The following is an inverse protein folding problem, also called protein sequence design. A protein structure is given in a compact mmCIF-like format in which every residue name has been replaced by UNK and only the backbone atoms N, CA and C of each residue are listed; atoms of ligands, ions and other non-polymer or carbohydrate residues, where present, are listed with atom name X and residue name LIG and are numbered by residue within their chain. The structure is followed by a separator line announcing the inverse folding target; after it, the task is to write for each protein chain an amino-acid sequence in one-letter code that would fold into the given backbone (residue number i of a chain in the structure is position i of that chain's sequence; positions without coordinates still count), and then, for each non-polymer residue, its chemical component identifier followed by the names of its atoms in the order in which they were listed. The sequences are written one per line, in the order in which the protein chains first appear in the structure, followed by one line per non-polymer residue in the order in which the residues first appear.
data_IF_326832195995
#
_entry.id   IF_326832195995
#
_cell.length_a   1.000
_cell.length_b   1.000
_cell.length_c   1.000
_cell.angle_alpha   90.00
_cell.angle_beta   90.00
_cell.angle_gamma   90.00
#
_symmetry.space_group_name_H-M   'P 1'
#
loop_
_entity.id
_entity.type
_entity.pdbx_description
1 polymer ?
#
# COMPACT_ATOMS: atom_id res chain seq x y z
N UNK A 1 -67.70 64.53 8.39
CA UNK A 1 -67.74 63.83 8.94
C UNK A 1 -67.49 62.16 8.40
N UNK A 2 -66.45 61.27 8.54
CA UNK A 2 -66.34 60.09 8.30
C UNK A 2 -65.30 60.45 6.41
N UNK A 3 -64.02 60.22 6.16
CA UNK A 3 -63.30 58.96 6.81
C UNK A 3 -63.23 58.15 5.26
N UNK A 4 -62.27 57.62 4.50
CA UNK A 4 -60.96 57.58 4.78
C UNK A 4 -60.09 56.50 3.97
N UNK A 5 -58.99 57.02 3.95
CA UNK A 5 -57.47 55.92 3.53
C UNK A 5 -57.92 55.17 1.55
N UNK A 6 -57.43 55.09 0.99
CA UNK A 6 -56.68 54.65 -0.12
C UNK A 6 -55.51 53.56 0.51
N UNK A 7 -55.79 52.41 0.62
CA UNK A 7 -55.01 51.50 1.00
C UNK A 7 -54.62 50.53 -0.42
N UNK A 8 -53.31 50.05 -0.67
CA UNK A 8 -52.43 49.33 -1.76
C UNK A 8 -52.26 48.23 -0.89
N UNK A 9 -53.11 47.19 -1.22
CA UNK A 9 -52.89 46.12 -0.63
C UNK A 9 -51.76 45.63 -1.82
N UNK A 10 -50.55 45.76 -1.32
CA UNK A 10 -49.29 44.87 -2.26
C UNK A 10 -49.54 43.32 -1.73
N UNK A 11 -49.63 42.73 -2.48
CA UNK A 11 -49.87 41.00 -2.07
C UNK A 11 -48.95 40.92 -1.89
N UNK A 12 -47.45 40.87 -0.87
CA UNK A 12 -46.67 39.96 -1.07
C UNK A 12 -47.08 38.36 -0.80
N UNK A 13 -46.76 37.91 -2.24
CA UNK A 13 -46.70 36.48 -2.39
C UNK A 13 -44.87 35.87 -1.40
N UNK A 14 -45.28 36.27 -0.49
CA UNK A 14 -44.29 35.09 0.59
C UNK A 14 -43.64 33.92 -0.47
N UNK A 15 -43.51 33.86 -1.43
CA UNK A 15 -42.66 32.64 -2.32
C UNK A 15 -41.75 32.08 -0.71
N UNK A 16 -42.66 31.06 -0.17
CA UNK A 16 -41.78 29.92 0.60
C UNK A 16 -40.90 29.43 -0.14
N UNK A 17 -39.53 29.33 -0.68
CA UNK A 17 -39.17 28.52 -1.12
C UNK A 17 -38.48 27.92 0.33
N UNK A 18 -39.45 26.36 0.12
CA UNK A 18 -38.91 25.46 1.02
C UNK A 18 -37.66 25.06 0.38
N UNK A 19 -36.55 24.94 1.12
CA UNK A 19 -35.32 24.39 0.57
C UNK A 19 -35.65 23.21 0.67
N UNK A 20 -35.98 22.49 -0.24
CA UNK A 20 -35.82 21.01 -0.15
C UNK A 20 -34.50 20.52 0.30
N UNK A 21 -34.62 19.59 1.64
CA UNK A 21 -33.45 18.98 2.16
C UNK A 21 -32.23 18.47 1.18
N UNK A 22 -31.13 19.25 1.49
CA UNK A 22 -30.10 18.43 0.04
C UNK A 22 -29.50 17.53 0.35
N UNK A 23 -29.96 17.01 1.65
CA UNK A 23 -29.16 15.74 1.97
C UNK A 23 -29.92 14.49 1.69
N UNK A 24 -29.48 13.53 0.41
CA UNK A 24 -30.21 12.39 0.28
C UNK A 24 -29.99 11.58 1.22
N UNK A 25 -31.03 10.87 2.05
CA UNK A 25 -30.51 9.87 3.24
C UNK A 25 -29.95 8.65 2.76
N UNK A 26 -28.52 8.03 3.14
CA UNK A 26 -28.20 6.78 2.80
C UNK A 26 -27.23 6.13 3.08
N UNK A 27 -27.02 4.89 3.28
CA UNK A 27 -26.41 3.89 4.13
C UNK A 27 -25.36 2.75 3.67
N UNK A 28 -25.61 2.35 4.25
CA UNK A 28 -24.70 1.19 4.00
C UNK A 28 -25.70 -0.08 4.15
N UNK A 29 -26.05 -0.54 5.00
CA UNK A 29 -26.62 -1.56 5.97
C UNK A 29 -28.30 -2.24 5.77
N UNK A 30 -29.03 -1.20 4.89
CA UNK A 30 -30.17 -1.63 5.18
C UNK A 30 -30.27 -1.40 3.31
N UNK A 31 -31.08 -2.50 2.87
CA UNK A 31 -31.32 -2.47 1.16
C UNK A 31 -32.26 -1.33 0.48
N UNK A 32 -32.52 -0.09 1.62
CA UNK A 32 -34.02 0.58 0.75
C UNK A 32 -32.40 1.81 0.58
N UNK A 33 -31.52 1.93 1.44
CA UNK A 33 -30.22 2.76 1.37
C UNK A 33 -29.03 2.74 0.69
N UNK A 34 -28.67 1.33 0.80
CA UNK A 34 -27.41 0.71 0.18
C UNK A 34 -26.83 1.19 -0.94
N UNK A 35 -25.30 0.97 -1.19
CA UNK A 35 -24.79 1.22 -2.55
C UNK A 35 -25.42 0.84 -3.55
N UNK A 36 -25.77 0.26 -3.90
CA UNK A 36 -27.19 -0.55 -5.20
C UNK A 36 -27.59 0.20 -4.92
N UNK A 37 -28.15 1.30 -4.21
CA UNK A 37 -28.92 1.57 -4.41
C UNK A 37 -29.25 3.77 -4.65
N UNK A 38 -27.65 3.82 -4.38
CA UNK A 38 -27.40 4.80 -4.55
C UNK A 38 -27.65 5.78 -5.77
N UNK A 39 -27.50 4.72 -7.21
CA UNK A 39 -27.76 5.56 -8.36
C UNK A 39 -29.09 5.48 -8.69
N UNK A 40 -29.82 5.30 -7.90
CA UNK A 40 -31.75 5.83 -7.82
C UNK A 40 -31.75 7.07 -6.91
N UNK A 41 -31.47 6.82 -5.95
CA UNK A 41 -31.76 7.71 -4.60
C UNK A 41 -30.68 9.12 -4.47
N UNK A 42 -29.72 9.10 -4.76
CA UNK A 42 -28.73 10.21 -5.77
C UNK A 42 -28.35 10.02 -6.66
N UNK A 43 -29.44 9.96 -7.96
CA UNK A 43 -29.13 10.01 -9.55
C UNK A 43 -28.02 10.52 -9.64
N UNK A 44 -28.34 12.01 -9.41
CA UNK A 44 -27.46 13.36 -10.14
C UNK A 44 -25.92 13.17 -10.37
N UNK A 45 -25.56 11.97 -9.02
CA UNK A 45 -23.87 11.75 -9.36
C UNK A 45 -23.75 10.41 -9.08
N UNK A 46 -24.28 9.73 -8.57
CA UNK A 46 -23.95 8.55 -8.18
C UNK A 46 -24.37 7.25 -9.54
N UNK A 47 -25.01 7.37 -10.59
CA UNK A 47 -25.44 6.96 -11.62
C UNK A 47 -24.14 7.35 -12.88
N UNK A 48 -22.84 7.98 -12.49
CA UNK A 48 -22.49 8.62 -13.52
C UNK A 48 -20.97 7.42 -13.87
N UNK A 49 -20.38 7.69 -14.89
CA UNK A 49 -19.76 6.97 -15.72
C UNK A 49 -17.99 7.02 -15.44
N UNK A 50 -17.46 7.59 -14.25
CA UNK A 50 -16.20 7.90 -13.80
C UNK A 50 -16.19 7.63 -12.34
N UNK A 51 -17.42 6.47 -11.91
CA UNK A 51 -17.54 6.32 -10.61
C UNK A 51 -16.52 5.57 -9.95
N UNK A 52 -15.93 5.71 -8.57
CA UNK A 52 -15.41 5.16 -7.32
C UNK A 52 -16.27 3.96 -6.52
N UNK A 53 -15.27 3.29 -6.12
CA UNK A 53 -14.26 2.81 -6.12
C UNK A 53 -13.98 1.67 -8.08
N UNK A 54 -12.78 1.56 -8.07
CA UNK A 54 -12.69 0.64 -9.12
C UNK A 54 -11.78 -0.73 -8.72
N UNK A 55 -12.00 -2.02 -9.48
CA UNK A 55 -10.84 -2.54 -9.92
C UNK A 55 -9.58 -2.52 -10.40
N UNK A 56 -8.25 -2.32 -10.05
CA UNK A 56 -7.45 -2.33 -10.59
C UNK A 56 -6.74 -3.31 -11.43
N UNK A 57 -6.88 -3.32 -12.62
CA UNK A 57 -6.53 -4.44 -13.32
C UNK A 57 -4.83 -4.41 -13.91
N UNK A 58 -3.87 -5.02 -12.99
CA UNK A 58 -2.62 -4.51 -13.63
C UNK A 58 -1.77 -4.82 -14.89
N UNK A 59 -2.61 -5.78 -15.63
CA UNK A 59 -2.04 -6.11 -16.76
C UNK A 59 -1.89 -4.89 -17.58
N UNK A 60 -4.00 -3.98 -17.60
CA UNK A 60 -4.21 -2.92 -18.48
C UNK A 60 -3.77 -1.33 -17.81
N UNK A 61 -2.44 -1.59 -16.70
CA UNK A 61 -1.85 -0.22 -16.28
C UNK A 61 -1.20 0.23 -17.20
N UNK A 62 -1.50 1.76 -17.80
CA UNK A 62 0.05 2.50 -18.15
C UNK A 62 0.78 2.94 -17.75
N UNK A 63 2.17 3.07 -18.32
CA UNK A 63 3.45 3.71 -17.78
C UNK A 63 3.03 5.42 -17.88
N UNK A 64 3.35 5.77 -16.84
CA UNK A 64 3.19 7.40 -17.12
C UNK A 64 4.55 8.08 -16.34
N UNK A 65 4.77 8.65 -17.16
CA UNK A 65 6.83 9.37 -16.76
C UNK A 65 6.81 10.86 -16.09
N UNK A 66 5.48 11.36 -16.20
CA UNK A 66 5.09 12.51 -15.27
C UNK A 66 4.88 11.96 -13.65
N UNK A 67 4.18 10.73 -13.21
CA UNK A 67 4.43 9.95 -12.55
C UNK A 67 5.36 10.20 -11.36
N UNK A 68 5.59 10.98 -10.95
CA UNK A 68 6.66 11.17 -9.76
C UNK A 68 6.50 10.72 -8.35
N UNK A 69 7.32 10.88 -7.64
CA UNK A 69 7.65 11.38 -6.00
C UNK A 69 6.35 12.00 -5.61
N UNK A 70 5.84 12.01 -4.98
CA UNK A 70 4.81 12.80 -4.05
C UNK A 70 5.15 13.46 -2.64
N UNK A 71 5.53 14.70 -2.55
CA UNK A 71 6.14 15.70 -1.64
C UNK A 71 4.75 15.59 -0.37
N UNK A 72 5.29 15.07 0.55
CA UNK A 72 4.04 15.21 1.71
C UNK A 72 5.01 16.25 2.90
N UNK A 73 3.96 17.25 2.98
CA UNK A 73 4.85 17.85 3.88
C UNK A 73 3.42 18.06 5.36
N UNK A 74 4.21 18.31 6.56
CA UNK A 74 3.39 18.32 8.08
C UNK A 74 2.95 16.68 8.69
N UNK A 75 3.05 15.69 7.39
CA UNK A 75 2.59 14.18 8.04
C UNK A 75 3.54 13.57 9.05
N UNK A 76 4.72 14.19 9.42
CA UNK A 76 5.38 13.81 10.71
C UNK A 76 4.73 14.58 12.13
N UNK A 77 4.02 15.11 11.70
CA UNK A 77 3.89 16.32 13.02
C UNK A 77 2.90 16.29 13.97
N UNK A 78 2.89 15.30 14.85
CA UNK A 78 2.02 14.87 15.53
C UNK A 78 0.82 15.77 16.36
N UNK A 79 0.88 16.96 16.11
CA UNK A 79 -0.38 17.76 16.54
C UNK A 79 -0.92 18.25 15.45
N UNK A 80 -0.65 17.50 14.28
CA UNK A 80 -1.75 17.93 12.86
C UNK A 80 -2.98 16.98 12.72
N UNK A 81 -2.70 15.71 13.38
CA UNK A 81 -4.08 15.54 13.64
C UNK A 81 -4.83 15.80 14.81
N UNK A 82 -6.20 16.43 15.03
CA UNK A 82 -6.63 17.10 15.76
C UNK A 82 -8.02 16.28 16.52
N UNK A 83 -8.69 15.68 15.97
CA UNK A 83 -10.30 14.90 16.59
C UNK A 83 -10.48 13.65 15.30
N UNK A 84 -10.89 12.76 16.36
CA UNK A 84 -11.39 11.02 15.98
C UNK A 84 -12.86 11.55 16.09
N UNK A 85 -13.59 11.04 15.41
CA UNK A 85 -15.31 11.18 15.45
C UNK A 85 -15.65 9.76 14.39
N UNK A 86 -16.83 9.28 15.27
CA UNK A 86 -17.55 7.84 14.48
C UNK A 86 -18.80 8.89 13.98
N UNK A 87 -18.65 8.70 12.87
CA UNK A 87 -19.62 9.46 11.88
C UNK A 87 -21.24 8.53 11.77
N UNK A 88 -21.13 7.36 12.11
CA UNK A 88 -22.47 6.74 11.69
C UNK A 88 -22.09 6.00 11.00
N UNK A 89 -20.89 6.46 9.96
CA UNK A 89 -20.85 5.70 8.73
C UNK A 89 -19.55 5.67 8.18
N UNK A 90 -18.38 5.95 9.27
CA UNK A 90 -17.05 5.93 9.45
C UNK A 90 -16.19 5.64 10.58
N UNK A 91 -15.39 5.90 11.04
CA UNK A 91 -14.47 6.21 11.76
C UNK A 91 -13.36 7.31 10.72
N UNK A 92 -13.69 8.91 11.57
CA UNK A 92 -13.26 10.12 10.64
C UNK A 92 -11.97 10.89 11.65
N UNK A 93 -10.45 11.02 11.10
CA UNK A 93 -10.11 11.79 11.80
C UNK A 93 -9.53 13.09 11.02
N UNK A 94 -9.87 14.36 11.66
CA UNK A 94 -9.86 15.84 11.53
C UNK A 94 -8.16 15.90 11.41
N UNK A 95 -7.42 16.37 10.22
CA UNK A 95 -6.64 16.83 9.81
C UNK A 95 -6.26 18.47 9.77
N UNK A 96 -5.28 19.15 10.44
CA UNK A 96 -4.82 20.13 10.27
C UNK A 96 -4.05 20.86 8.69
N UNK A 97 -5.42 21.16 8.22
CA UNK A 97 -5.34 21.58 7.00
C UNK A 97 -4.40 23.09 6.34
N UNK A 98 -3.74 23.54 7.79
CA UNK A 98 -2.74 25.07 7.92
C UNK A 98 -1.17 23.86 7.68
N UNK A 99 -1.36 22.31 8.22
CA UNK A 99 0.09 22.07 8.11
C UNK A 99 0.33 20.98 7.83
N UNK A 100 -0.98 20.40 7.19
CA UNK A 100 -0.49 18.97 6.11
C UNK A 100 -1.18 18.94 4.51
N UNK A 101 0.17 19.00 4.13
CA UNK A 101 0.18 19.21 2.32
C UNK A 101 0.79 18.22 1.87
N UNK A 102 0.02 18.11 0.35
CA UNK A 102 0.23 17.45 -0.03
C UNK A 102 0.62 17.51 -2.09
N UNK A 103 1.51 17.59 -3.07
CA UNK A 103 2.20 17.87 -4.11
C UNK A 103 2.94 16.90 -4.77
N UNK A 104 2.84 17.52 -6.14
CA UNK A 104 4.44 16.60 -7.07
C UNK A 104 3.21 15.19 -7.19
N UNK A 105 3.88 14.19 -8.32
CA UNK A 105 3.27 13.18 -8.48
C UNK A 105 2.23 13.76 -10.13
N UNK A 106 2.13 14.01 -10.52
CA UNK A 106 1.54 14.78 -11.36
C UNK A 106 0.15 15.60 -10.74
N UNK A 107 0.12 15.94 -9.46
CA UNK A 107 -0.83 16.42 -9.15
C UNK A 107 -0.74 18.03 -9.48
N UNK A 108 -2.15 18.89 -10.02
CA UNK A 108 -2.26 20.30 -10.62
C UNK A 108 -2.09 21.16 -9.75
N UNK A 109 -1.03 21.28 -8.44
CA UNK A 109 -0.81 22.12 -7.46
C UNK A 109 -0.47 21.40 -6.02
N UNK A 110 -0.97 22.26 -5.10
CA UNK A 110 -0.70 22.11 -3.92
C UNK A 110 -1.91 22.10 -2.98
N UNK A 111 -2.18 20.72 -2.47
CA UNK A 111 -3.29 20.47 -1.94
C UNK A 111 -3.43 20.58 -0.24
N UNK A 112 -4.12 20.98 0.46
CA UNK A 112 -4.14 20.78 1.72
C UNK A 112 -4.83 19.33 2.32
N UNK A 113 -4.17 18.27 2.90
CA UNK A 113 -5.19 17.37 3.67
C UNK A 113 -6.11 17.64 5.15
N UNK A 114 -7.16 17.52 4.58
CA UNK A 114 -8.25 18.06 5.18
C UNK A 114 -8.82 17.04 6.38
N UNK A 115 -8.73 15.62 6.17
CA UNK A 115 -9.50 14.66 6.96
C UNK A 115 -8.73 13.18 6.67
N UNK A 116 -8.86 11.99 6.98
CA UNK A 116 -8.99 10.77 6.65
C UNK A 116 -9.92 10.38 7.51
N UNK A 117 -10.45 9.26 6.79
CA UNK A 117 -11.16 8.33 7.41
C UNK A 117 -10.68 6.67 6.83
N UNK A 118 -11.54 5.81 6.93
CA UNK A 118 -11.57 4.13 7.04
C UNK A 118 -13.04 3.54 6.80
N UNK A 119 -12.63 2.91 5.88
CA UNK A 119 -13.40 1.49 5.11
C UNK A 119 -13.14 0.36 5.39
N UNK A 120 -13.96 -0.72 6.03
CA UNK A 120 -14.18 -2.00 6.52
C UNK A 120 -14.96 -3.07 6.54
N UNK A 121 -14.76 -3.87 6.14
CA UNK A 121 -15.72 -5.34 6.31
C UNK A 121 -16.83 -5.62 7.55
N UNK A 122 -16.23 -6.99 7.49
CA UNK A 122 -16.78 -7.99 9.09
C UNK A 122 -15.87 -8.67 9.39
N UNK A 123 -14.87 -8.17 10.50
CA UNK A 123 -13.67 -8.03 10.79
C UNK A 123 -12.33 -8.34 10.13
N UNK A 124 -11.33 -8.98 10.92
CA UNK A 124 -10.14 -9.00 9.47
C UNK A 124 -9.98 -10.17 8.50
N UNK A 125 -10.89 -11.48 8.71
CA UNK A 125 -11.09 -12.08 7.36
C UNK A 125 -12.33 -11.30 6.85
N UNK A 126 -13.08 -10.41 6.66
CA UNK A 126 -14.03 -10.56 5.72
C UNK A 126 -13.39 -8.95 4.44
N UNK A 127 -13.02 -9.02 3.32
CA UNK A 127 -12.65 -7.85 2.68
C UNK A 127 -13.61 -6.91 2.97
N UNK A 128 -13.41 -5.53 3.61
CA UNK A 128 -13.64 -4.40 3.31
C UNK A 128 -13.14 -2.95 2.79
N UNK A 129 -11.54 -2.97 1.83
CA UNK A 129 -11.17 -2.02 0.92
C UNK A 129 -12.38 -1.83 -0.05
N UNK A 130 -12.67 -0.41 -0.53
CA UNK A 130 -13.24 -0.12 -0.97
C UNK A 130 -12.64 -0.27 -2.84
N UNK A 131 -11.42 -0.12 -2.59
CA UNK A 131 -10.60 -0.32 -4.53
C UNK A 131 -10.22 -2.36 -4.04
N UNK A 132 -10.05 -2.70 -5.40
CA UNK A 132 -9.49 -3.97 -5.24
C UNK A 132 -8.08 -3.66 -6.05
N UNK A 133 -7.37 -4.84 -6.12
CA UNK A 133 -5.89 -5.17 -7.21
C UNK A 133 -6.37 -6.11 -8.03
N UNK A 134 -6.84 -6.85 -9.02
CA UNK A 134 -6.43 -7.90 -9.85
C UNK A 134 -7.89 -8.77 -8.88
N UNK A 135 -8.59 -8.26 -8.64
CA UNK A 135 -10.02 -9.24 -7.75
C UNK A 135 -9.41 -9.44 -6.32
N UNK A 136 -8.26 -8.87 -6.14
CA UNK A 136 -8.10 -8.98 -4.56
C UNK A 136 -8.96 -7.89 -4.01
N UNK A 137 -9.36 -8.13 -2.78
CA UNK A 137 -9.70 -6.69 -2.08
C UNK A 137 -8.91 -7.14 -0.25
N UNK A 138 -8.91 -6.39 0.21
CA UNK A 138 -8.13 -6.12 1.56
C UNK A 138 -9.55 -5.55 3.09
N UNK A 139 -8.71 -6.38 4.07
CA UNK A 139 -9.67 -6.28 5.51
C UNK A 139 -10.41 -4.79 5.27
N UNK A 140 -9.21 -3.66 5.22
CA UNK A 140 -10.10 -2.32 5.33
C UNK A 140 -9.20 -1.15 4.31
N UNK A 141 -9.43 -0.05 4.24
CA UNK A 141 -8.76 0.83 3.17
C UNK A 141 -8.83 2.15 3.92
N UNK A 142 -7.86 3.14 3.85
CA UNK A 142 -7.60 4.36 4.59
C UNK A 142 -7.95 5.22 3.45
N UNK A 143 -8.62 6.25 3.14
CA UNK A 143 -8.71 7.44 2.57
C UNK A 143 -7.78 8.85 2.75
N UNK A 144 -6.94 9.53 3.01
CA UNK A 144 -6.58 10.91 3.36
C UNK A 144 -7.02 11.48 1.82
N UNK A 145 -8.38 12.26 2.36
CA UNK A 145 -8.89 13.73 1.62
C UNK A 145 -8.23 15.12 1.86
N UNK A 146 -7.79 15.16 0.43
CA UNK A 146 -6.58 16.72 -0.06
C UNK A 146 -7.87 17.55 -0.77
N UNK A 147 -7.88 18.95 -0.27
CA UNK A 147 -8.51 19.61 -1.34
C UNK A 147 -7.28 20.64 -1.76
N UNK A 148 -7.71 20.88 -3.17
CA UNK A 148 -7.01 22.18 -3.63
C UNK A 148 -6.59 23.02 -2.85
N UNK A 149 -5.86 23.99 -2.87
CA UNK A 149 -5.13 25.24 -2.39
C UNK A 149 -5.64 26.13 -3.49
N UNK A 150 -6.26 27.79 -3.36
CA UNK A 150 -6.44 28.43 -4.51
C UNK A 150 -5.64 28.78 -5.11
N UNK A 151 -4.33 28.75 -5.49
CA UNK A 151 -2.98 28.28 -6.02
C UNK A 151 -2.74 27.70 -7.07
N UNK A 152 -3.61 26.53 -6.57
CA UNK A 152 -3.79 25.37 -7.75
C UNK A 152 -3.74 25.56 -8.73
N UNK A 153 -2.96 25.41 -9.89
CA UNK A 153 -3.90 25.20 -12.01
C UNK A 153 -5.25 24.62 -12.31
N UNK A 154 -5.94 24.29 -10.95
CA UNK A 154 -7.56 23.71 -11.14
C UNK A 154 -8.25 24.82 -11.09
N UNK A 155 -8.91 24.57 -12.53
CA UNK A 155 -10.56 25.44 -12.61
C UNK A 155 -11.34 25.05 -11.56
N UNK A 156 -12.08 25.71 -10.75
CA UNK A 156 -12.73 25.63 -9.47
C UNK A 156 -12.24 25.40 -8.11
N UNK A 157 -13.27 25.87 -7.08
CA UNK A 157 -12.85 25.82 -5.85
C UNK A 157 -13.06 24.74 -5.33
N UNK A 158 -12.93 23.29 -5.97
CA UNK A 158 -13.30 22.02 -5.06
C UNK A 158 -12.81 21.00 -5.72
N UNK A 159 -11.63 21.10 -6.23
CA UNK A 159 -10.77 19.61 -6.91
C UNK A 159 -10.28 19.01 -5.73
N UNK A 160 -11.19 17.55 -5.48
CA UNK A 160 -10.08 16.97 -4.74
C UNK A 160 -9.29 15.62 -5.62
N UNK A 161 -7.72 15.00 -3.84
CA UNK A 161 -7.17 13.90 -4.55
C UNK A 161 -7.29 13.61 -3.19
N UNK A 162 -7.66 12.24 -3.33
CA UNK A 162 -7.47 11.04 -2.24
C UNK A 162 -6.76 10.34 -2.70
N UNK A 163 -6.12 10.01 -1.46
CA UNK A 163 -4.77 9.08 -1.11
C UNK A 163 -5.49 8.17 -0.63
N UNK A 164 -5.49 6.54 -1.32
CA UNK A 164 -5.93 5.34 -0.93
C UNK A 164 -4.79 4.16 -0.46
N UNK A 165 -5.15 3.99 0.87
CA UNK A 165 -4.13 3.19 1.64
C UNK A 165 -5.14 1.68 1.91
N UNK A 166 -4.40 0.49 1.16
CA UNK A 166 -4.65 -0.79 1.37
C UNK A 166 -4.41 -1.10 3.43
N UNK A 167 -5.20 -1.69 3.95
CA UNK A 167 -4.76 -2.22 5.29
C UNK A 167 -4.61 -3.83 5.45
N UNK A 168 -3.95 -4.94 5.18
CA UNK A 168 -2.98 -5.71 5.17
C UNK A 168 -3.70 -6.57 7.05
N UNK A 169 -4.66 -7.55 7.22
CA UNK A 169 -4.50 -8.10 8.29
C UNK A 169 -3.03 -8.66 8.81
N UNK A 170 -2.14 -8.78 9.68
CA UNK A 170 -0.99 -9.30 10.30
C UNK A 170 -1.14 -9.96 11.78
N UNK A 171 -0.81 -10.57 11.99
CA UNK A 171 -0.50 -12.06 12.85
C UNK A 171 0.50 -10.80 14.49
N UNK A 172 1.04 -10.11 13.97
CA UNK A 172 1.37 -9.72 14.71
C UNK A 172 0.89 -9.20 16.00
N UNK A 173 0.22 -9.68 16.82
CA UNK A 173 -0.78 -8.90 17.96
C UNK A 173 -0.40 -7.52 18.52
N UNK A 174 -1.26 -6.54 18.04
CA UNK A 174 -1.34 -5.33 19.04
C UNK A 174 -0.22 -4.37 18.16
N UNK A 175 0.33 -5.11 16.87
CA UNK A 175 1.09 -3.87 16.05
C UNK A 175 0.36 -3.42 14.86
N UNK A 176 0.97 -2.19 14.52
CA UNK A 176 2.21 -1.31 15.15
C UNK A 176 1.38 -0.58 16.16
N UNK A 177 2.41 -0.35 16.69
CA UNK A 177 1.92 0.84 18.01
C UNK A 177 0.90 1.76 17.59
N UNK A 178 1.25 2.53 17.05
CA UNK A 178 0.61 3.56 16.11
C UNK A 178 -0.57 3.29 15.69
N UNK A 179 -1.34 2.32 15.48
CA UNK A 179 -2.75 1.54 15.63
C UNK A 179 -3.24 1.07 16.12
N UNK A 180 -2.30 0.76 17.73
CA UNK A 180 -2.50 0.07 18.99
C UNK A 180 -3.27 1.46 19.75
N UNK A 181 -2.56 2.76 19.30
CA UNK A 181 -2.73 3.91 19.79
C UNK A 181 -4.07 4.46 19.10
N UNK A 182 -4.48 4.68 17.85
CA UNK A 182 -5.74 4.82 17.14
C UNK A 182 -6.62 4.19 17.84
N UNK A 183 -6.63 2.75 17.75
CA UNK A 183 -7.83 2.29 18.30
C UNK A 183 -8.59 2.08 19.80
N UNK A 184 -7.46 2.68 20.52
CA UNK A 184 -7.52 2.58 21.89
C UNK A 184 -8.94 3.73 21.99
N UNK A 185 -8.91 4.69 20.95
CA UNK A 185 -10.07 5.56 21.06
C UNK A 185 -11.34 5.17 21.21
N UNK A 186 -10.91 4.01 19.84
CA UNK A 186 -12.73 3.60 19.54
C UNK A 186 -14.01 3.45 20.90
N UNK A 187 -13.15 3.21 21.79
CA UNK A 187 -14.26 2.76 23.02
C UNK A 187 -14.77 4.08 23.32
N UNK A 188 -14.55 5.27 23.58
CA UNK A 188 -14.62 6.40 23.98
C UNK A 188 -15.43 6.98 22.72
N UNK A 189 -15.13 6.93 21.38
CA UNK A 189 -16.42 7.19 20.14
C UNK A 189 -17.17 5.93 19.71
N UNK A 190 -17.67 4.93 20.61
CA UNK A 190 -18.46 3.89 20.38
C UNK A 190 -19.72 4.52 19.47
N UNK A 191 -20.46 5.69 19.72
CA UNK A 191 -21.65 5.58 19.03
C UNK A 191 -21.23 6.81 17.97
N UNK A 192 -22.55 6.80 17.14
CA UNK A 192 -22.28 7.87 15.91
C UNK A 192 -22.54 9.54 17.03
N UNK A 193 -21.89 10.21 16.16
CA UNK A 193 -21.66 11.81 16.68
C UNK A 193 -20.67 11.89 17.84
N UNK A 194 -20.13 10.56 18.66
CA UNK A 194 -18.80 10.62 19.23
C UNK A 194 -17.68 11.51 18.41
N UNK A 195 -17.25 12.19 19.72
CA UNK A 195 -15.74 12.27 19.37
C UNK A 195 -14.98 13.00 20.57
N UNK A 196 -13.74 12.58 20.02
CA UNK A 196 -12.59 13.08 21.12
C UNK A 196 -11.34 13.59 20.26
N UNK A 197 -10.85 14.59 20.91
CA UNK A 197 -9.33 14.62 20.77
C UNK A 197 -8.40 14.17 20.99
N UNK A 198 -7.53 13.39 19.52
CA UNK A 198 -6.66 13.08 19.68
C UNK A 198 -5.34 13.14 19.29
N UNK A 199 -3.71 13.06 20.05
CA UNK A 199 -2.47 13.35 20.23
C UNK A 199 -1.51 12.06 20.19
N UNK A 200 -0.79 12.25 20.22
CA UNK A 200 0.97 11.92 20.24
C UNK A 200 0.65 11.20 18.75
N UNK A 201 0.26 10.95 18.18
CA UNK A 201 0.35 10.30 16.72
C UNK A 201 0.22 11.11 15.50
N UNK A 202 1.54 10.76 14.80
CA UNK A 202 1.07 11.20 13.33
C UNK A 202 0.80 10.64 11.98
N UNK A 203 0.36 11.05 11.25
CA UNK A 203 0.80 10.30 9.97
C UNK A 203 1.55 9.21 9.48
N UNK A 204 2.51 9.68 9.53
CA UNK A 204 3.62 8.96 8.77
C UNK A 204 3.48 7.48 10.39
N UNK A 205 3.59 8.22 11.22
CA UNK A 205 3.54 6.83 12.22
C UNK A 205 2.49 5.58 11.98
N UNK A 206 1.27 6.03 11.16
CA UNK A 206 -0.37 5.49 10.70
C UNK A 206 0.13 4.79 9.54
N UNK A 207 0.95 5.35 8.75
CA UNK A 207 1.70 4.61 7.44
C UNK A 207 2.73 3.66 6.74
N UNK A 208 3.09 3.52 8.09
CA UNK A 208 4.86 2.69 8.69
C UNK A 208 4.55 1.05 7.58
N UNK A 209 5.79 1.48 6.58
CA UNK A 209 5.99 -0.01 6.11
C UNK A 209 5.31 0.41 4.62
N UNK A 210 4.45 1.27 4.23
CA UNK A 210 4.17 1.80 2.83
C UNK A 210 4.88 2.27 1.85
N UNK A 211 6.09 1.59 0.88
CA UNK A 211 6.65 2.16 -0.35
C UNK A 211 5.62 3.40 -1.12
N UNK A 212 5.60 4.57 -0.37
CA UNK A 212 5.19 5.63 -0.99
C UNK A 212 5.29 6.59 -2.65
N UNK A 213 6.62 5.66 -2.98
CA UNK A 213 6.86 5.94 -4.45
C UNK A 213 6.15 5.64 -5.27
N UNK A 214 5.38 4.01 -4.99
CA UNK A 214 4.92 2.91 -5.99
C UNK A 214 3.06 3.50 -5.77
N UNK A 215 2.43 4.12 -6.83
CA UNK A 215 0.99 4.35 -6.61
C UNK A 215 0.58 3.68 -8.14
N UNK A 216 -0.81 4.07 -8.39
CA UNK A 216 -1.81 3.92 -9.22
C UNK A 216 -2.36 5.44 -9.10
N UNK A 217 -2.53 5.84 -10.56
CA UNK A 217 -3.20 6.85 -10.53
C UNK A 217 -4.49 6.84 -11.67
N UNK A 218 -5.80 7.41 -11.28
CA UNK A 218 -6.72 7.27 -12.10
C UNK A 218 -7.88 8.92 -11.68
N UNK A 219 -8.68 9.06 -12.44
CA UNK A 219 -9.96 9.68 -12.16
C UNK A 219 -10.78 9.45 -11.89
N UNK A 220 -11.85 9.77 -11.00
CA UNK A 220 -12.58 9.04 -10.38
C UNK A 220 -13.92 9.79 -10.01
N UNK A 221 -14.76 9.21 -8.53
CA UNK A 221 -15.63 10.08 -7.72
C UNK A 221 -15.07 10.26 -5.88
N UNK A 222 -16.29 10.32 -5.36
CA UNK A 222 -16.33 10.35 -4.44
C UNK A 222 -17.37 8.78 -4.11
N UNK A 223 -16.60 8.39 -2.91
CA UNK A 223 -17.07 6.66 -2.80
C UNK A 223 -18.26 6.87 -2.19
N UNK A 224 -18.99 7.66 -1.47
CA UNK A 224 -20.34 8.00 -0.90
C UNK A 224 -21.28 8.72 -1.11
N UNK A 225 -22.39 8.74 -0.67
CA UNK A 225 -23.61 10.28 -2.08
C UNK A 225 -23.15 10.93 -1.78
N UNK A 226 -23.47 12.18 -2.68
CA UNK A 226 -23.01 13.00 -3.67
C UNK A 226 -22.00 12.73 -4.30
N UNK A 227 -21.82 11.68 -4.43
CA UNK A 227 -20.43 10.77 -5.47
C UNK A 227 -20.08 11.02 -6.99
N UNK A 228 -19.62 12.85 -6.25
CA UNK A 228 -19.06 13.43 -7.23
C UNK A 228 -17.83 13.13 -8.30
N UNK A 229 -17.99 12.91 -9.44
CA UNK A 229 -16.69 12.95 -10.19
C UNK A 229 -15.84 14.03 -10.19
N UNK A 230 -14.39 13.45 -10.78
CA UNK A 230 -13.28 14.37 -11.03
C UNK A 230 -12.31 14.38 -9.47
N UNK A 231 -12.59 13.23 -8.89
CA UNK A 231 -11.80 12.96 -7.39
C UNK A 231 -10.54 12.45 -8.42
N UNK A 232 -9.03 12.51 -8.36
CA UNK A 232 -7.73 12.48 -8.69
C UNK A 232 -7.28 11.77 -7.39
N UNK A 233 -7.79 10.46 -7.93
CA UNK A 233 -7.26 8.74 -7.10
C UNK A 233 -5.60 8.64 -7.31
N UNK A 234 -5.39 8.51 -5.66
CA UNK A 234 -4.15 7.88 -6.06
C UNK A 234 -3.97 6.34 -5.03
N UNK A 235 -3.62 5.42 -5.58
CA UNK A 235 -4.01 4.15 -4.66
C UNK A 235 -2.53 3.58 -4.05
N UNK A 236 -2.01 3.58 -3.28
CA UNK A 236 -0.55 2.88 -3.04
C UNK A 236 -0.83 1.42 -3.26
N UNK A 237 0.64 1.28 -3.73
CA UNK A 237 0.77 -0.29 -3.77
C UNK A 237 0.73 -1.45 -2.70
N UNK A 238 1.84 -0.59 -1.85
CA UNK A 238 1.86 -1.45 -0.67
C UNK A 238 1.08 -1.33 0.86
N UNK A 239 0.48 -2.27 1.14
CA UNK A 239 -0.87 -2.18 2.22
C UNK A 239 -0.02 -1.81 3.49
N UNK A 240 -0.86 -1.59 4.33
CA UNK A 240 -0.35 -1.02 5.57
C UNK A 240 -0.24 -2.25 6.37
N UNK A 241 0.36 -2.84 6.79
CA UNK A 241 0.08 -4.26 7.93
C UNK A 241 -0.11 -3.82 9.59
N UNK A 242 -1.54 -4.20 9.52
CA UNK A 242 -2.16 -4.05 11.18
C UNK A 242 -2.35 -4.78 11.49
N UNK A 243 -2.26 -5.48 13.04
CA UNK A 243 -2.68 -7.00 13.64
C UNK A 243 -4.07 -7.02 13.56
N UNK A 244 -4.25 -8.18 13.56
CA UNK A 244 -5.59 -8.65 13.15
C UNK A 244 -6.70 -8.04 14.37
N UNK A 245 -6.20 -8.17 15.69
CA UNK A 245 -7.06 -7.69 16.58
C UNK A 245 -7.50 -6.25 16.85
N UNK A 246 -6.85 -5.49 16.18
CA UNK A 246 -7.16 -3.81 16.24
C UNK A 246 -8.13 -3.60 15.26
N UNK A 247 -7.50 -4.34 13.62
CA UNK A 247 -8.69 -4.17 12.67
C UNK A 247 -10.23 -4.95 13.39
N UNK A 248 -10.36 -6.02 14.24
CA UNK A 248 -11.22 -6.34 14.24
C UNK A 248 -12.38 -5.57 15.57
N UNK A 249 -11.37 -4.98 16.08
CA UNK A 249 -11.71 -3.45 17.17
C UNK A 249 -12.94 -2.89 16.24
N UNK A 250 -12.80 -2.54 14.94
CA UNK A 250 -13.65 -1.32 14.01
C UNK A 250 -14.85 -1.87 13.99
N UNK A 251 -14.80 -3.66 14.41
CA UNK A 251 -16.48 -4.21 13.84
C UNK A 251 -17.47 -4.51 15.34
N UNK A 252 -16.46 -4.86 16.40
CA UNK A 252 -16.59 -5.73 17.80
C UNK A 252 -16.99 -3.71 18.56
N UNK A 253 -16.15 -2.77 18.57
CA UNK A 253 -16.62 -1.74 19.14
C UNK A 253 -17.57 -0.48 19.06
N UNK A 254 -17.40 -0.14 17.44
CA UNK A 254 -18.30 1.06 16.88
C UNK A 254 -19.55 1.15 16.66
N UNK A 255 -20.47 1.78 16.66
CA UNK A 255 -22.19 1.19 16.39
C UNK A 255 -22.44 2.82 15.35
N UNK A 256 -23.42 1.98 14.39
CA UNK A 256 -23.72 3.22 13.41
C UNK A 256 -24.75 4.53 14.36
N UNK A 257 -25.34 4.32 15.56
CA UNK A 257 -26.25 5.31 15.66
C UNK A 257 -26.54 4.57 17.57
N UNK A 258 -27.26 5.76 18.26
CA UNK A 258 -26.78 5.85 19.63
C UNK A 258 -27.91 5.00 20.57
N UNK A 259 -28.65 3.84 19.82
CA UNK A 259 -30.17 3.82 20.21
C UNK A 259 -29.82 2.28 21.50
N UNK A 260 -30.54 1.81 21.93
CA UNK A 260 -30.17 0.63 22.84
C UNK A 260 -29.94 -0.34 21.65
N UNK A 261 -30.34 -1.01 20.75
CA UNK A 261 -30.39 -1.35 19.62
C UNK A 261 -29.39 -1.41 18.56
N UNK A 262 -28.72 -0.41 18.55
CA UNK A 262 -27.72 -0.12 17.51
C UNK A 262 -26.99 -1.14 16.95
N UNK A 263 -27.00 -1.27 15.42
CA UNK A 263 -25.96 -2.42 15.32
C UNK A 263 -24.79 -2.08 15.47
N UNK A 264 -23.57 -2.74 15.22
CA UNK A 264 -22.24 -2.95 15.17
C UNK A 264 -22.15 -1.95 13.59
N UNK A 265 -21.12 -1.41 13.39
CA UNK A 265 -20.94 -0.51 11.97
C UNK A 265 -20.37 -1.71 11.33
N UNK A 266 -20.03 -2.56 10.80
CA UNK A 266 -19.58 -3.15 9.52
C UNK A 266 -19.97 -2.90 8.14
N UNK A 267 -18.93 -3.75 6.98
CA UNK A 267 -19.49 -3.40 5.66
C UNK A 267 -19.45 -1.79 5.26
N UNK A 268 -18.87 -0.91 5.57
CA UNK A 268 -18.37 0.83 5.55
C UNK A 268 -18.05 0.73 3.98
N UNK A 269 -18.35 0.00 2.93
CA UNK A 269 -17.29 0.93 1.80
C UNK A 269 -18.88 0.49 0.50
N UNK A 270 -18.17 1.03 -0.20
CA UNK A 270 -19.22 0.93 -2.18
C UNK A 270 -18.73 -0.07 -2.26
N UNK A 271 -19.44 -0.85 -3.51
CA UNK A 271 -19.05 -2.10 -4.14
C UNK A 271 -18.07 -1.09 -5.12
N UNK A 272 -17.15 -2.11 -6.11
CA UNK A 272 -16.60 -1.69 -7.08
C UNK A 272 -17.73 -1.17 -8.44
N UNK A 273 -17.14 -0.04 -9.35
CA UNK A 273 -17.32 0.22 -10.34
C UNK A 273 -16.97 0.05 -11.27
N UNK A 274 -17.52 -0.11 -12.36
CA UNK A 274 -17.04 -0.15 -14.02
C UNK A 274 -15.65 0.99 -14.53
N UNK A 275 -14.85 0.17 -14.73
CA UNK A 275 -13.97 1.56 -15.89
C UNK A 275 -13.99 2.29 -16.74
N UNK A 276 -15.42 1.71 -17.26
CA UNK A 276 -15.83 2.83 -18.38
C UNK A 276 -14.71 3.16 -19.41
N UNK A 277 -13.80 2.39 -19.76
CA UNK A 277 -12.73 3.23 -20.88
C UNK A 277 -11.55 4.12 -20.08
N UNK A 278 -11.65 4.34 -18.49
CA UNK A 278 -10.44 5.48 -17.88
C UNK A 278 -9.59 4.55 -17.89
N UNK A 279 -8.42 5.53 -17.88
CA UNK A 279 -6.84 4.68 -18.31
C UNK A 279 -6.86 4.61 -16.55
N UNK A 280 -5.97 3.46 -15.95
CA UNK A 280 -4.99 3.39 -14.69
C UNK A 280 -3.75 3.73 -15.28
N UNK A 281 -3.22 4.66 -14.32
CA UNK A 281 -1.71 4.88 -14.89
C UNK A 281 -0.96 4.56 -13.70
N UNK A 282 0.40 4.01 -13.89
CA UNK A 282 1.30 4.24 -12.70
C UNK A 282 2.86 5.08 -13.29
N UNK A 283 3.98 4.92 -12.34
CA UNK A 283 4.98 5.46 -12.92
C UNK A 283 5.53 4.21 -13.45
N UNK A 284 7.01 4.88 -14.55
CA UNK A 284 7.96 3.66 -15.96
C UNK A 284 8.35 3.20 -14.71
N UNK A 285 8.13 2.03 -14.73
CA UNK A 285 8.88 0.64 -14.05
C UNK A 285 10.20 1.24 -14.39
N UNK A 286 11.28 1.47 -13.13
CA UNK A 286 12.83 1.35 -13.65
C UNK A 286 13.34 0.53 -14.26
N UNK A 287 13.82 0.93 -15.74
CA UNK A 287 14.58 0.05 -16.46
C UNK A 287 15.69 0.15 -15.90
N UNK A 288 15.97 -1.49 -14.86
CA UNK A 288 17.46 -1.38 -14.86
C UNK A 288 18.17 -1.41 -15.88
N UNK A 289 18.56 -0.21 -15.77
CA UNK A 289 19.95 0.11 -16.87
C UNK A 289 20.94 -0.34 -16.61
N UNK A 290 21.27 -1.94 -17.06
CA UNK A 290 22.29 -2.34 -17.47
C UNK A 290 23.59 -1.36 -18.68
N UNK A 291 23.71 -0.36 -17.98
CA UNK A 291 24.55 0.57 -18.77
C UNK A 291 26.01 -0.41 -18.98
N UNK A 292 26.11 -0.89 -20.21
CA UNK A 292 27.50 -1.54 -20.47
C UNK A 292 28.68 0.02 -20.52
N UNK A 293 29.44 0.10 -19.36
CA UNK A 293 30.06 1.30 -19.58
C UNK A 293 31.48 0.83 -20.36
N UNK A 294 31.45 0.94 -21.14
CA UNK A 294 32.89 1.08 -22.17
C UNK A 294 34.11 2.09 -21.36
N UNK A 295 35.24 1.60 -20.70
CA UNK A 295 36.17 2.21 -20.46
C UNK A 295 36.64 2.59 -22.06
N UNK A 296 36.69 4.04 -22.02
CA UNK A 296 37.48 4.72 -23.00
C UNK A 296 38.62 5.32 -21.49
N UNK A 297 39.82 5.32 -22.32
CA UNK A 297 41.45 5.48 -21.84
C UNK A 297 41.68 4.89 -20.57
N UNK A 298 43.20 4.64 -20.42
CA UNK A 298 43.74 4.08 -19.37
C UNK A 298 44.09 5.62 -18.40
N UNK A 299 43.63 5.18 -17.23
CA UNK A 299 43.69 6.31 -15.97
C UNK A 299 44.24 5.52 -14.94
N UNK A 300 46.04 5.64 -14.88
CA UNK A 300 46.01 4.93 -13.17
C UNK A 300 45.60 5.44 -12.57
N UNK A 301 44.86 4.98 -11.41
CA UNK A 301 44.09 6.17 -10.20
C UNK A 301 44.45 5.28 -8.98
N UNK A 302 45.21 5.59 -7.77
CA UNK A 302 45.88 5.39 -6.41
C UNK A 302 44.40 5.66 -5.56
N UNK A 303 43.73 5.03 -5.34
CA UNK A 303 42.63 5.78 -4.31
C UNK A 303 41.71 4.34 -3.99
N UNK A 304 41.15 4.30 -2.89
CA UNK A 304 39.91 3.53 -2.63
C UNK A 304 39.11 4.18 -2.81
N UNK A 305 38.18 2.71 -3.61
CA UNK A 305 36.62 2.54 -3.94
C UNK A 305 36.19 2.09 -3.25
N UNK A 306 35.40 2.16 -2.61
CA UNK A 306 34.22 1.75 -2.05
C UNK A 306 32.90 1.41 -2.40
N UNK A 307 33.01 0.40 -3.89
CA UNK A 307 31.58 0.25 -4.85
C UNK A 307 31.33 -1.35 -4.23
N UNK A 308 30.20 -1.48 -3.61
CA UNK A 308 29.28 -2.66 -3.57
C UNK A 308 28.91 -2.59 -5.05
N UNK A 309 29.43 -3.12 -6.00
CA UNK A 309 28.42 -3.67 -7.15
C UNK A 309 27.90 -5.26 -6.87
N UNK A 310 27.30 -5.40 -7.21
CA UNK A 310 26.77 -6.98 -7.75
C UNK A 310 26.77 -7.33 -9.36
N UNK A 311 28.13 -7.22 -10.13
CA UNK A 311 27.80 -8.05 -11.38
C UNK A 311 29.23 -8.83 -12.35
N UNK A 312 28.71 -9.81 -13.08
CA UNK A 312 29.92 -10.66 -13.30
C UNK A 312 30.25 -9.70 -14.25
N UNK A 313 31.90 -10.32 -14.02
CA UNK A 313 33.21 -9.56 -14.64
C UNK A 313 33.70 -10.64 -15.67
N UNK A 314 34.06 -10.55 -16.83
CA UNK A 314 34.93 -11.63 -17.70
C UNK A 314 35.45 -10.80 -17.84
N UNK A 315 37.02 -10.80 -17.74
CA UNK A 315 38.08 -10.65 -18.00
C UNK A 315 38.39 -11.00 -19.69
N UNK A 316 38.66 -10.27 -20.82
CA UNK A 316 39.56 -9.96 -21.86
C UNK A 316 40.42 -9.38 -21.60
N UNK A 317 42.01 -9.94 -21.79
CA UNK A 317 43.30 -9.47 -21.65
C UNK A 317 43.94 -9.44 -20.22
N UNK A 318 45.24 -9.94 -20.48
CA UNK A 318 45.98 -9.85 -18.92
C UNK A 318 46.14 -9.14 -18.09
N UNK A 319 45.79 -9.19 -16.96
CA UNK A 319 46.33 -7.69 -16.00
C UNK A 319 46.66 -8.78 -14.81
N UNK A 320 47.75 -8.23 -14.47
CA UNK A 320 48.59 -8.73 -13.37
C UNK A 320 48.11 -7.92 -11.90
N UNK A 321 47.36 -8.70 -10.83
CA UNK A 321 47.15 -7.77 -9.66
C UNK A 321 47.49 -8.59 -9.19
N UNK A 322 48.34 -7.83 -7.91
CA UNK A 322 49.02 -8.15 -6.48
C UNK A 322 48.18 -7.45 -5.76
N UNK A 323 47.03 -8.09 -4.78
CA UNK A 323 46.71 -7.66 -4.01
C UNK A 323 45.89 -8.63 -2.93
N UNK A 324 46.02 -8.30 -1.62
CA UNK A 324 45.87 -9.16 -0.45
C UNK A 324 43.89 -8.73 0.00
N UNK A 325 43.39 -9.93 -0.14
CA UNK A 325 41.96 -9.68 0.20
C UNK A 325 41.60 -10.31 1.32
N UNK A 326 41.34 -8.94 2.62
CA UNK A 326 41.08 -9.64 3.77
C UNK A 326 39.02 -8.84 4.09
N UNK A 327 38.55 -10.63 4.12
CA UNK A 327 37.01 -10.07 3.56
C UNK A 327 36.80 -10.02 5.67
N UNK A 328 35.72 -9.11 6.16
CA UNK A 328 35.28 -8.71 7.09
C UNK A 328 33.78 -9.11 6.50
N UNK A 329 32.66 -9.75 7.88
CA UNK A 329 31.53 -10.64 7.47
C UNK A 329 31.16 -11.65 6.33
N UNK A 330 30.60 -12.51 7.36
CA UNK A 330 29.93 -13.82 6.48
C UNK A 330 29.00 -13.77 5.34
N UNK A 331 29.53 -14.58 4.38
CA UNK A 331 28.94 -14.54 3.26
C UNK A 331 29.22 -15.60 2.41
N UNK A 332 28.23 -16.69 2.12
CA UNK A 332 28.71 -17.62 1.28
C UNK A 332 28.96 -17.01 -0.44
N UNK A 333 29.55 -17.89 -0.95
CA UNK A 333 30.69 -17.48 -1.69
C UNK A 333 31.14 -18.75 -2.72
N UNK A 334 29.34 -18.64 -3.89
CA UNK A 334 29.58 -19.94 -5.11
C UNK A 334 30.19 -18.96 -6.01
N UNK A 335 31.64 -19.40 -7.04
CA UNK A 335 32.65 -19.20 -7.85
C UNK A 335 32.90 -19.98 -8.22
N UNK A 336 32.76 -19.89 -9.81
CA UNK A 336 33.53 -20.91 -10.66
C UNK A 336 35.09 -20.22 -11.06
N UNK A 337 36.18 -21.25 -11.01
CA UNK A 337 37.69 -20.15 -11.53
C UNK A 337 37.92 -20.59 -12.39
N UNK A 338 38.10 -19.99 -13.87
CA UNK A 338 38.80 -20.13 -15.12
C UNK A 338 40.10 -19.36 -14.99
N UNK A 339 40.86 -20.43 -15.28
CA UNK A 339 42.06 -20.60 -15.74
C UNK A 339 43.42 -19.26 -15.35
N UNK A 340 44.40 -19.74 -14.10
CA UNK A 340 45.80 -19.15 -14.09
C UNK A 340 45.45 -18.65 -13.04
N UNK A 341 45.47 -18.41 -11.92
CA UNK A 341 46.21 -17.85 -10.75
C UNK A 341 47.40 -19.04 -9.65
N UNK A 342 48.26 -18.74 -9.11
CA UNK A 342 49.24 -18.59 -8.33
C UNK A 342 48.49 -18.30 -7.30
N UNK A 343 47.87 -18.91 -6.30
CA UNK A 343 47.28 -18.32 -5.10
C UNK A 343 47.15 -19.35 -3.66
N UNK A 344 48.07 -18.47 -3.04
CA UNK A 344 47.84 -19.80 -1.62
C UNK A 344 46.87 -19.58 -0.84
N UNK A 345 45.60 -20.46 -0.77
CA UNK A 345 44.81 -19.98 0.42
C UNK A 345 45.24 -20.89 1.93
N UNK A 346 44.81 -20.15 2.63
CA UNK A 346 45.49 -20.96 4.21
C UNK A 346 44.26 -20.18 5.15
N UNK A 347 43.51 -21.14 5.48
CA UNK A 347 41.94 -20.83 6.31
C UNK A 347 42.60 -20.81 7.39
N UNK A 348 42.33 -19.72 8.32
CA UNK A 348 41.70 -19.26 9.88
C UNK A 348 40.78 -19.82 10.50
N UNK A 349 40.45 -20.51 11.44
CA UNK A 349 39.69 -21.32 11.69
C UNK A 349 38.37 -21.72 11.06
N UNK A 350 37.57 -23.12 10.93
CA UNK A 350 36.54 -23.36 11.26
C UNK A 350 35.40 -22.99 10.16
N UNK A 351 35.35 -23.23 9.09
CA UNK A 351 34.16 -23.20 8.04
C UNK A 351 34.36 -24.53 6.70
N UNK A 352 33.24 -25.20 6.78
CA UNK A 352 33.08 -26.60 6.47
C UNK A 352 33.44 -26.32 4.33
N UNK A 353 34.22 -26.58 3.79
CA UNK A 353 34.44 -26.44 2.29
C UNK A 353 34.01 -27.72 1.81
N UNK A 354 33.09 -27.83 1.01
CA UNK A 354 32.50 -29.41 -0.04
C UNK A 354 32.89 -28.09 -1.35
N UNK A 355 33.87 -28.89 -1.84
CA UNK A 355 34.70 -28.47 -3.30
C UNK A 355 34.46 -29.41 -4.42
N UNK A 356 33.76 -30.21 -4.79
CA UNK A 356 33.66 -31.53 -6.29
C UNK A 356 34.83 -30.48 -7.31
N UNK A 357 36.10 -30.85 -7.16
CA UNK A 357 37.01 -30.36 -8.40
C UNK A 357 36.54 -32.31 -9.50
N UNK A 358 36.23 -31.36 -10.59
CA UNK A 358 36.06 -32.56 -11.94
C UNK A 358 37.10 -31.60 -13.02
N UNK A 359 38.62 -32.65 -13.47
CA UNK A 359 39.10 -31.99 -14.32
C UNK A 359 39.07 -32.41 -15.56
N UNK A 360 38.93 -31.13 -16.64
CA UNK A 360 39.29 -31.58 -18.03
C UNK A 360 39.87 -31.13 -18.34
N UNK A 361 41.09 -32.48 -18.56
CA UNK A 361 42.24 -32.60 -19.33
C UNK A 361 43.92 -31.73 -18.59
N UNK A 362 44.58 -32.67 -18.25
CA UNK A 362 45.73 -33.16 -18.57
C UNK A 362 46.75 -31.80 -17.59
N UNK A 363 46.38 -32.03 -15.69
CA UNK A 363 47.35 -31.29 -15.48
C UNK A 363 48.14 -32.62 -14.07
N UNK A 364 49.26 -32.89 -13.67
CA UNK A 364 50.00 -33.61 -12.77
C UNK A 364 50.26 -32.55 -11.33
N UNK A 365 49.32 -32.84 -9.92
CA UNK A 365 49.23 -32.19 -9.17
C UNK A 365 50.23 -33.10 -8.34
N UNK A 366 51.04 -32.48 -7.85
CA UNK A 366 52.23 -32.74 -6.66
C UNK A 366 51.64 -31.22 -5.13
N UNK A 367 50.89 -32.13 -4.79
CA UNK A 367 50.38 -31.41 -3.26
C UNK A 367 50.18 -32.35 -2.10
N UNK A 368 50.85 -32.97 -1.23
CA UNK A 368 50.78 -33.10 -0.22
C UNK A 368 49.89 -32.50 0.47
N UNK A 369 48.53 -33.22 1.17
CA UNK A 369 48.19 -32.30 2.08
C UNK A 369 48.35 -33.45 3.52
N UNK A 370 48.76 -32.64 4.77
CA UNK A 370 49.32 -33.45 5.88
C UNK A 370 48.38 -33.32 6.82
N UNK A 371 47.20 -34.10 7.45
CA UNK A 371 46.00 -33.48 8.67
C UNK A 371 46.65 -33.42 10.10
N UNK A 372 46.47 -32.26 10.83
CA UNK A 372 46.71 -32.40 11.91
C UNK A 372 45.62 -32.61 12.74
N UNK A 373 45.84 -33.36 13.84
CA UNK A 373 44.51 -34.09 14.45
C UNK A 373 42.98 -33.82 14.74
N UNK A 374 42.48 -34.02 14.88
CA UNK A 374 41.80 -35.37 15.48
C UNK A 374 40.25 -34.75 16.57
N UNK A 375 39.31 -35.28 16.30
CA UNK A 375 38.28 -35.88 17.03
C UNK A 375 37.34 -35.83 16.37
N UNK A 376 36.70 -36.92 16.11
CA UNK A 376 35.64 -37.90 15.99
C UNK A 376 34.12 -37.05 16.23
N UNK A 377 33.43 -37.85 15.35
CA UNK A 377 32.39 -38.90 15.63
C UNK A 377 31.42 -38.98 14.43
N UNK A 378 31.26 -40.55 14.32
CA UNK A 378 30.45 -41.31 13.29
C UNK A 378 29.03 -40.52 13.54
N UNK A 379 28.46 -40.83 12.15
CA UNK A 379 27.22 -41.73 12.21
C UNK A 379 26.76 -41.75 10.51
N UNK A 380 27.03 -43.23 9.61
CA UNK A 380 26.10 -43.97 8.97
C UNK A 380 25.62 -43.11 7.73
N UNK A 381 25.82 -42.72 6.74
CA UNK A 381 25.13 -42.85 5.32
C UNK A 381 24.23 -44.14 5.08
N UNK A 382 23.12 -44.38 4.74
CA UNK A 382 22.46 -45.40 4.48
C UNK A 382 22.14 -44.92 2.90
N UNK A 383 22.61 -46.24 1.93
CA UNK A 383 22.37 -46.21 0.44
C UNK A 383 20.81 -46.92 0.45
N UNK A 384 19.93 -46.29 -0.48
CA UNK A 384 18.83 -46.78 -0.92
C UNK A 384 19.52 -47.56 -2.43
N UNK A 385 18.51 -48.08 -2.87
CA UNK A 385 18.97 -49.02 -4.69
C UNK A 385 17.19 -49.17 -4.67
N UNK A 386 16.86 -48.08 -5.47
CA UNK A 386 15.75 -48.68 -6.76
C UNK A 386 15.16 -49.74 -6.87
N UNK A 387 14.15 -50.29 -6.77
CA UNK A 387 13.75 -51.44 -7.64
C UNK A 387 12.16 -51.16 -7.83
N UNK A 388 12.23 -51.98 -8.98
CA UNK A 388 10.92 -51.43 -10.16
C UNK A 388 9.80 -52.71 -9.83
N UNK A 389 8.51 -52.52 -9.51
CA UNK A 389 7.59 -53.42 -10.24
C UNK A 389 6.29 -53.00 -10.51
N UNK A 390 6.19 -54.21 -11.52
CA UNK A 390 5.39 -53.75 -13.01
C UNK A 390 3.98 -54.56 -12.29
N UNK A 391 3.07 -54.41 -12.57
CA UNK A 391 1.51 -55.11 -12.98
C UNK A 391 0.74 -55.74 -11.18
N UNK A 392 -0.61 -55.42 -11.46
CA UNK A 392 -0.94 -56.22 -12.09
C UNK A 392 -3.26 -55.55 -11.84
N UNK A 393 -3.91 -55.60 -12.05
CA UNK A 393 -5.64 -55.59 -11.70
C UNK A 393 -6.05 -56.82 -10.91
N UNK A 394 -7.33 -55.55 -10.13
CA UNK A 394 -8.60 -56.13 -10.26
C UNK A 394 -9.29 -55.48 -9.46
N UNK A 395 -10.28 -54.88 -9.78
CA UNK A 395 -11.89 -55.40 -10.15
C UNK A 395 -12.54 -55.40 -8.66
N UNK A 396 -13.94 -54.96 -8.47
CA UNK A 396 -15.46 -55.27 -8.26
C UNK A 396 -15.18 -55.54 -6.55
N UNK A 397 -16.48 -55.50 -5.91
CA UNK A 397 -17.26 -54.08 -5.64
C UNK A 397 -17.70 -54.40 -4.74
N UNK A 398 -18.36 -53.36 -3.53
CA UNK A 398 -19.97 -53.44 -3.17
C UNK A 398 -19.90 -53.50 -1.65
N UNK A 399 -20.07 -52.77 -0.46
CA UNK A 399 -21.34 -52.77 0.11
C UNK A 399 -21.39 -51.54 0.71
#
# INVERSE_FOLDING_TARGET
MMNAIITFLAACLLHVVCGVPTSVSWCYHRPSCSDATWPTIAEKYCNGTQQSPINIVTTNVQANANLTSLTFTGYNDKAALTLIKNTGTTIQVTLDHEKMHVQGGDLPGLFASTEFHLHWGNGSTTPGSEHGVNGKRFPMELHIVNKAERNATVSGNSALAVLGFFIEASNDTGKPESWKTLTSYLAKIANAGDQEPIYHISMDDLLTGVDRSKYYRYLGSLTTPNCNEGVIWTIFQDPIKVSWDLIDLFTTSVYINKTTNSPLMTNTFRGVQPINGRVVMSQVAGTKTTRLIKPTSSTKTTGLLDVKTTGLIKPTSSVKTTGLIKPTSSTKTTGLVGTKSTSLIKPTSGTNTSGLLTPTSGIKTTSLIKPTSAATNLSQALILPLLSVVLLYCILPLL
#
